data_IF_997560241888
#
_entry.id   IF_997560241888
#
_cell.length_a   1.000
_cell.length_b   1.000
_cell.length_c   1.000
_cell.angle_alpha   90.00
_cell.angle_beta   90.00
_cell.angle_gamma   90.00
#
_symmetry.space_group_name_H-M   'P 1'
#
loop_
_entity.id
_entity.type
_entity.pdbx_description
1 polymer ?
#
# COMPACT_ATOMS: atom_id res chain seq x y z
N UNK A 1 8.43 21.08 11.80
CA UNK A 1 8.26 19.99 11.13
C UNK A 1 8.45 18.39 11.93
N UNK A 2 7.54 17.64 12.56
CA UNK A 2 7.93 16.61 12.79
C UNK A 2 8.57 15.45 12.31
N UNK A 3 9.84 15.16 12.24
CA UNK A 3 9.83 13.79 11.44
C UNK A 3 9.33 12.79 11.98
N UNK A 4 8.37 12.48 11.56
CA UNK A 4 7.52 10.74 11.78
C UNK A 4 8.29 10.05 11.11
N UNK A 5 9.29 9.15 11.59
CA UNK A 5 9.64 8.08 11.27
C UNK A 5 8.86 7.39 10.42
N UNK A 6 9.23 6.45 9.40
CA UNK A 6 8.43 5.81 9.22
C UNK A 6 8.56 4.14 9.68
N UNK A 7 6.94 3.81 9.71
CA UNK A 7 6.88 2.52 10.49
C UNK A 7 7.17 1.52 9.79
N UNK A 8 8.98 0.59 10.09
CA UNK A 8 9.04 -0.31 9.23
C UNK A 8 8.24 -1.64 9.39
N UNK A 9 7.67 -1.37 10.91
CA UNK A 9 7.03 -2.78 11.55
C UNK A 9 5.79 -2.66 10.85
N UNK A 10 5.18 -1.93 10.88
CA UNK A 10 3.85 -1.60 9.97
C UNK A 10 3.77 -1.87 8.56
N UNK A 11 4.67 -1.44 7.95
CA UNK A 11 5.07 -2.06 6.29
C UNK A 11 5.46 -3.08 6.25
N UNK A 12 6.14 -3.28 6.99
CA UNK A 12 6.16 -4.85 7.03
C UNK A 12 5.59 -6.15 7.08
N UNK A 13 4.19 -6.11 8.27
CA UNK A 13 3.04 -6.42 8.52
C UNK A 13 2.26 -6.08 7.20
N UNK A 14 2.09 -5.39 6.91
CA UNK A 14 1.35 -4.98 5.24
C UNK A 14 1.50 -5.48 3.96
N UNK A 15 2.84 -5.35 3.86
CA UNK A 15 3.34 -6.19 2.79
C UNK A 15 3.02 -7.58 2.90
N UNK A 16 2.78 -8.50 4.04
CA UNK A 16 3.06 -9.37 4.08
C UNK A 16 1.41 -10.11 4.05
N UNK A 17 0.60 -8.78 4.80
CA UNK A 17 -0.92 -8.99 4.55
C UNK A 17 -1.19 -9.16 3.20
N UNK A 18 -0.46 -8.44 2.20
CA UNK A 18 -1.20 -7.95 1.40
C UNK A 18 -0.28 -9.32 0.22
N UNK A 19 0.23 -9.94 0.28
CA UNK A 19 1.37 -11.19 -0.14
C UNK A 19 0.24 -12.07 -0.22
N UNK A 20 -0.01 -12.34 1.11
CA UNK A 20 -1.01 -13.58 0.90
C UNK A 20 -2.41 -13.44 0.91
N UNK A 21 -2.87 -12.14 0.35
CA UNK A 21 -4.26 -12.46 -0.15
C UNK A 21 -4.31 -11.79 -1.66
N UNK A 22 -3.27 -11.43 -1.80
CA UNK A 22 -2.62 -11.48 -3.62
C UNK A 22 -1.98 -12.47 -4.03
N UNK A 23 -1.45 -13.31 -3.29
CA UNK A 23 -0.97 -14.33 -3.36
C UNK A 23 0.66 -14.10 -4.35
N UNK A 24 1.23 -12.71 -4.08
CA UNK A 24 2.19 -12.63 -4.62
C UNK A 24 4.16 -12.20 -3.47
N UNK A 25 4.90 -12.19 -3.91
CA UNK A 25 6.05 -12.10 -3.09
C UNK A 25 6.04 -10.35 -2.61
N UNK A 26 6.84 -10.24 -1.56
CA UNK A 26 6.85 -9.35 -0.91
C UNK A 26 8.00 -8.46 -1.78
N UNK A 27 8.67 -9.41 -2.79
CA UNK A 27 9.83 -8.55 -3.61
C UNK A 27 9.19 -7.33 -4.33
N UNK A 28 7.66 -8.20 -5.12
CA UNK A 28 6.80 -7.53 -5.66
C UNK A 28 6.31 -5.92 -5.62
N UNK A 29 6.35 -5.89 -4.01
CA UNK A 29 6.05 -4.92 -3.38
C UNK A 29 7.14 -3.88 -3.19
N UNK A 30 7.39 -4.22 -2.87
CA UNK A 30 8.88 -3.43 -2.43
C UNK A 30 9.68 -3.27 -3.52
N UNK A 31 10.05 -3.82 -4.67
CA UNK A 31 11.60 -3.95 -5.43
C UNK A 31 11.08 -3.50 -6.92
N UNK A 32 9.65 -4.44 -7.18
CA UNK A 32 9.25 -4.03 -8.45
C UNK A 32 9.00 -2.34 -8.69
N UNK A 33 9.40 -1.66 -10.07
CA UNK A 33 9.17 -0.09 -10.28
C UNK A 33 7.89 0.16 -10.61
N UNK A 34 6.77 -0.65 -10.89
CA UNK A 34 5.13 -0.61 -11.35
C UNK A 34 4.69 -1.69 -10.42
N UNK A 35 4.02 -2.12 -9.82
CA UNK A 35 3.08 -3.24 -9.45
C UNK A 35 1.62 -2.73 -9.05
N UNK A 36 0.91 -3.70 -9.12
CA UNK A 36 -0.77 -3.63 -8.41
C UNK A 36 -0.58 -3.64 -7.17
N UNK A 37 0.21 -4.79 -6.68
CA UNK A 37 0.46 -4.82 -5.23
C UNK A 37 0.93 -3.97 -4.39
N UNK A 38 2.10 -2.92 -5.19
CA UNK A 38 2.61 -2.13 -4.83
C UNK A 38 1.99 -0.46 -4.55
N UNK A 39 1.22 -0.45 -5.78
CA UNK A 39 0.26 0.44 -5.58
C UNK A 39 -1.16 0.14 -4.42
N UNK A 40 -1.43 -1.02 -4.27
CA UNK A 40 -2.28 -1.38 -3.02
C UNK A 40 -1.43 -1.05 -1.79
N UNK A 41 -0.43 -1.29 -1.34
CA UNK A 41 0.74 -0.97 -0.22
C UNK A 41 0.67 0.07 -0.18
N UNK A 42 0.75 1.05 -1.26
CA UNK A 42 1.23 2.75 -1.17
C UNK A 42 -0.86 3.45 -0.67
N UNK A 43 -1.81 2.94 -1.69
CA UNK A 43 -3.04 3.31 -1.19
C UNK A 43 -3.60 3.13 0.37
N UNK A 44 -2.87 2.25 1.47
CA UNK A 44 -3.30 1.27 2.24
C UNK A 44 -2.48 2.48 2.99
N UNK A 45 -1.23 2.65 3.05
CA UNK A 45 -0.94 3.50 4.04
C UNK A 45 -0.54 4.96 3.60
N UNK A 46 -1.23 5.39 2.64
CA UNK A 46 -1.80 6.75 2.25
C UNK A 46 -2.66 7.00 3.05
N UNK A 47 -3.70 6.05 3.13
CA UNK A 47 -5.53 6.10 4.20
C UNK A 47 -5.10 5.60 5.55
N UNK A 48 -4.39 5.49 5.94
CA UNK A 48 -4.10 4.81 7.58
C UNK A 48 -3.08 5.37 7.95
N UNK A 49 -2.14 5.90 7.62
CA UNK A 49 -1.13 6.63 8.46
C UNK A 49 -0.80 7.94 7.56
N UNK A 50 -0.73 9.19 8.72
CA UNK A 50 -0.40 10.79 7.94
C UNK A 50 0.85 10.59 7.59
N UNK A 51 1.39 9.89 6.81
CA UNK A 51 2.73 9.60 5.92
C UNK A 51 2.91 11.28 5.03
N UNK A 52 3.82 11.77 4.66
CA UNK A 52 3.82 12.38 3.47
C UNK A 52 4.11 11.70 2.33
N UNK A 53 3.64 12.20 1.00
CA UNK A 53 3.60 11.13 -0.32
C UNK A 53 5.25 11.41 -0.52
N UNK A 54 6.13 11.84 -0.02
CA UNK A 54 7.46 11.80 -0.34
C UNK A 54 8.31 10.99 0.41
N UNK A 55 7.65 10.47 2.05
CA UNK A 55 8.14 9.60 2.77
C UNK A 55 7.99 8.13 1.93
N UNK A 56 6.11 7.95 1.55
CA UNK A 56 5.07 6.81 1.11
C UNK A 56 6.54 6.45 -0.53
N UNK A 57 6.56 7.55 -1.11
CA UNK A 57 7.34 7.12 -2.37
C UNK A 57 8.50 6.84 -2.01
N UNK A 58 9.93 7.55 -1.22
CA UNK A 58 10.75 7.03 -1.39
C UNK A 58 11.32 5.73 -0.43
N UNK A 59 10.43 5.12 0.62
CA UNK A 59 10.19 3.80 1.15
C UNK A 59 9.69 2.79 -0.17
N UNK A 60 8.76 2.73 -0.85
CA UNK A 60 7.79 1.90 -1.99
C UNK A 60 8.78 2.37 -3.13
N UNK A 61 10.18 3.04 -3.67
CA UNK A 61 10.61 3.21 -4.80
C UNK A 61 9.90 4.29 -5.80
N UNK A 62 9.12 4.97 -5.20
CA UNK A 62 7.68 5.69 -6.07
C UNK A 62 7.94 6.88 -6.12
N UNK A 63 7.65 7.37 -7.99
CA UNK A 63 7.79 9.18 -7.32
C UNK A 63 6.55 9.72 -6.28
N UNK A 64 7.22 10.58 -5.81
CA UNK A 64 5.74 11.52 -4.65
C UNK A 64 4.80 11.79 -5.52
N UNK A 65 4.97 12.34 -6.79
CA UNK A 65 4.51 13.03 -7.28
C UNK A 65 3.17 11.99 -8.01
N UNK A 66 3.52 10.62 -8.27
CA UNK A 66 2.63 9.39 -8.92
C UNK A 66 1.96 9.12 -7.40
N UNK A 67 2.16 9.03 -6.09
CA UNK A 67 1.16 8.82 -4.83
C UNK A 67 -0.22 9.09 -5.01
N UNK A 68 -0.68 10.40 -5.17
CA UNK A 68 -1.91 10.63 -5.52
C UNK A 68 -2.77 10.04 -6.89
N UNK A 69 -1.88 10.46 -7.85
CA UNK A 69 -2.46 9.04 -8.82
C UNK A 69 -2.88 7.87 -9.06
N UNK A 70 -1.79 7.35 -8.19
CA UNK A 70 -2.11 5.93 -7.34
C UNK A 70 -3.45 5.83 -6.40
N UNK A 71 -3.43 6.54 -5.58
CA UNK A 71 -4.57 6.78 -4.62
C UNK A 71 -5.74 6.82 -5.56
N UNK A 72 -6.02 7.21 -6.28
CA UNK A 72 -6.73 8.16 -7.28
C UNK A 72 -7.17 6.17 -7.79
N UNK A 73 -6.36 5.96 -8.73
CA UNK A 73 -6.34 4.64 -9.16
C UNK A 73 -7.11 3.65 -8.69
N UNK A 74 -6.15 3.15 -7.52
CA UNK A 74 -7.05 2.05 -6.87
C UNK A 74 -8.60 2.92 -6.33
N UNK A 75 -8.60 3.88 -5.51
CA UNK A 75 -9.74 4.38 -5.78
C UNK A 75 -10.99 4.10 -6.59
N UNK A 76 -10.60 4.17 -7.85
CA UNK A 76 -11.43 3.29 -9.15
C UNK A 76 -12.02 2.16 -9.52
N UNK A 77 -10.41 1.36 -9.24
CA UNK A 77 -10.38 -0.34 -8.75
C UNK A 77 -11.70 -0.79 -7.97
N UNK A 78 -11.36 -0.13 -6.61
CA UNK A 78 -12.25 -0.50 -5.89
C UNK A 78 -14.10 -0.15 -6.07
N UNK A 79 -14.56 0.88 -7.33
CA UNK A 79 -15.89 1.06 -7.43
C UNK A 79 -16.14 -0.10 -8.80
N UNK A 80 -14.66 -0.73 -9.70
CA UNK A 80 -15.16 -1.02 -11.01
C UNK A 80 -14.80 -2.70 -10.88
N UNK A 81 -14.02 -2.77 -10.17
CA UNK A 81 -13.40 -4.10 -9.99
C UNK A 81 -14.18 -5.33 -9.53
N UNK A 82 -14.59 -6.04 -9.74
CA UNK A 82 -15.89 -7.04 -8.13
C UNK A 82 -14.83 -7.59 -7.92
N UNK A 83 -15.08 -7.52 -6.40
CA UNK A 83 -14.48 -8.64 -5.53
C UNK A 83 -13.04 -7.98 -4.69
N UNK A 84 -12.85 -6.71 -5.55
CA UNK A 84 -11.81 -5.82 -5.26
C UNK A 84 -11.58 -5.51 -4.13
N UNK A 85 -12.94 -4.76 -3.95
CA UNK A 85 -13.16 -4.48 -2.19
C UNK A 85 -13.21 -5.42 -0.88
N UNK A 86 -13.30 -6.11 -1.57
CA UNK A 86 -13.06 -7.62 -0.55
C UNK A 86 -11.56 -8.15 -0.16
N UNK A 87 -10.81 -8.06 -1.06
CA UNK A 87 -10.00 -7.97 -1.35
C UNK A 87 -8.97 -7.18 0.12
N UNK A 88 -9.25 -6.07 -0.17
CA UNK A 88 -8.73 -4.83 0.27
C UNK A 88 -9.56 -4.95 1.98
N UNK A 89 -10.17 -5.56 2.17
CA UNK A 89 -10.96 -5.49 3.61
C UNK A 89 -10.29 -6.65 4.05
N UNK A 90 -9.96 -7.56 3.35
CA UNK A 90 -9.04 -8.88 3.58
C UNK A 90 -7.79 -8.50 4.32
N UNK A 91 -7.03 -7.57 3.38
CA UNK A 91 -5.92 -6.99 4.11
C UNK A 91 -6.14 -5.85 5.77
N UNK A 92 -6.94 -5.47 5.45
CA UNK A 92 -7.06 -4.99 6.51
C UNK A 92 -7.36 -5.27 7.96
N UNK A 93 -8.12 -6.61 7.64
CA UNK A 93 -8.48 -7.26 8.63
C UNK A 93 -7.04 -8.37 9.37
N UNK A 94 -6.15 -8.62 8.05
CA UNK A 94 -5.33 -9.32 8.51
C UNK A 94 -3.97 -8.33 9.01
N UNK A 95 -4.51 -6.90 9.34
CA UNK A 95 -3.53 -5.84 9.51
C UNK A 95 -3.33 -5.69 11.22
N UNK A 96 -4.87 -5.72 11.73
CA UNK A 96 -5.72 -5.54 12.87
C UNK A 96 -5.75 -6.49 13.61
N UNK A 97 -5.36 -7.52 13.38
CA UNK A 97 -5.04 -9.13 14.02
C UNK A 97 -3.92 -9.61 14.27
N UNK A 98 -2.94 -8.69 14.37
CA UNK A 98 -1.20 -8.37 14.57
C UNK A 98 -0.82 -7.35 15.96
#
# INVERSE_FOLDING_TARGET
MKTVAFDDEYAEKLELAISLEFGCERSEIVRLRDSLVKKVAVFIISKTKNYSTRVIGAYYQISWLYVPAVVKEIEWMLKVVPGFEIKIKNVYEKILDY
#
